data_IF_175456651208
#
_entry.id   IF_175456651208
#
_cell.length_a   1.000
_cell.length_b   1.000
_cell.length_c   1.000
_cell.angle_alpha   90.00
_cell.angle_beta   90.00
_cell.angle_gamma   90.00
#
_symmetry.space_group_name_H-M   'P 1'
#
loop_
_entity.id
_entity.type
_entity.pdbx_description
1 polymer ?
#
# COMPACT_ATOMS: atom_id res chain seq x y z
N UNK A 1 8.00 12.07 12.19
CA UNK A 1 6.92 11.49 12.91
C UNK A 1 5.53 11.57 11.95
N UNK A 2 5.04 12.81 11.21
CA UNK A 2 4.11 12.49 10.84
C UNK A 2 3.97 11.71 9.38
N UNK A 3 5.01 11.79 8.43
CA UNK A 3 5.65 10.67 7.23
C UNK A 3 5.55 9.25 8.14
N UNK A 4 6.07 8.58 9.12
CA UNK A 4 5.63 7.64 9.36
C UNK A 4 4.36 7.08 9.47
N UNK A 5 3.78 7.76 10.32
CA UNK A 5 2.07 7.57 10.39
C UNK A 5 1.51 7.37 9.02
N UNK A 6 1.47 8.22 7.94
CA UNK A 6 0.88 8.09 7.41
C UNK A 6 1.48 7.21 6.06
N UNK A 7 2.34 6.33 6.16
CA UNK A 7 2.86 5.43 5.80
C UNK A 7 2.06 4.17 6.43
N UNK A 8 1.97 4.05 7.83
CA UNK A 8 1.39 3.06 8.25
C UNK A 8 0.01 2.81 7.88
N UNK A 9 -0.74 4.08 8.55
CA UNK A 9 -1.80 4.20 7.35
C UNK A 9 -2.40 3.95 6.25
N UNK A 10 -1.75 4.12 5.09
CA UNK A 10 -1.50 3.92 4.01
C UNK A 10 -1.15 2.34 3.69
N UNK A 11 -0.72 1.73 4.46
CA UNK A 11 -0.72 0.36 4.33
C UNK A 11 -1.46 -0.32 5.03
N UNK A 12 -2.31 0.20 6.14
CA UNK A 12 -3.37 -0.71 6.86
C UNK A 12 -4.54 -0.64 5.74
N UNK A 13 -4.81 0.70 5.64
CA UNK A 13 -5.65 0.67 4.30
C UNK A 13 -5.77 0.20 3.50
N UNK A 14 -4.62 -0.19 2.43
CA UNK A 14 -4.61 -0.52 1.18
C UNK A 14 -4.66 -1.91 1.70
N UNK A 15 -4.26 -3.12 2.52
CA UNK A 15 -4.52 -4.32 3.18
C UNK A 15 -6.37 -4.15 3.30
N UNK A 16 -7.02 -3.54 3.91
CA UNK A 16 -8.48 -3.31 3.86
C UNK A 16 -9.02 -3.56 2.62
N UNK A 17 -8.85 -2.54 1.69
CA UNK A 17 -9.22 -3.02 0.24
C UNK A 17 -8.87 -4.09 -0.33
N UNK A 18 -7.83 -4.68 -0.08
CA UNK A 18 -7.72 -5.69 -0.71
C UNK A 18 -8.48 -7.09 -0.17
N UNK A 19 -9.10 -6.75 1.01
CA UNK A 19 -9.56 -7.87 1.39
C UNK A 19 -11.11 -7.73 1.79
N UNK A 20 -11.60 -6.54 1.78
CA UNK A 20 -12.96 -5.99 1.46
C UNK A 20 -13.67 -5.19 0.11
N UNK A 21 -14.16 -6.34 -0.14
CA UNK A 21 -15.14 -5.89 -1.35
C UNK A 21 -16.03 -4.78 -1.34
N UNK A 22 -16.34 -4.05 -0.09
CA UNK A 22 -17.04 -2.88 -0.12
C UNK A 22 -16.10 -1.91 -0.42
N UNK A 23 -15.17 -1.81 0.56
CA UNK A 23 -13.87 -0.56 0.14
C UNK A 23 -13.02 -1.09 -1.24
N UNK A 24 -12.60 0.18 -1.47
CA UNK A 24 -11.47 0.59 -2.49
C UNK A 24 -11.06 1.76 -3.42
N UNK A 25 -10.97 1.82 -4.49
CA UNK A 25 -10.55 2.62 -5.38
C UNK A 25 -9.48 3.75 -4.96
N UNK A 26 -9.67 4.60 -4.03
CA UNK A 26 -8.80 5.10 -3.66
C UNK A 26 -8.33 6.00 -1.79
N UNK A 27 -7.29 6.18 -1.53
CA UNK A 27 -7.04 6.26 -0.31
C UNK A 27 -7.00 7.45 0.06
N UNK A 28 -7.89 8.14 0.61
CA UNK A 28 -7.67 9.49 1.44
C UNK A 28 -7.48 10.10 2.91
N UNK A 29 -6.38 10.60 3.23
CA UNK A 29 -5.80 11.12 4.28
C UNK A 29 -5.78 12.46 4.69
N UNK A 30 -6.32 13.02 5.95
CA UNK A 30 -6.06 13.65 6.75
C UNK A 30 -5.46 14.02 7.46
N UNK A 31 -4.08 14.63 8.05
CA UNK A 31 -3.34 14.99 8.98
C UNK A 31 -3.97 16.29 9.78
N UNK A 32 -4.20 16.59 11.14
CA UNK A 32 -4.33 17.33 11.65
C UNK A 32 -3.34 17.31 13.07
N UNK A 33 -3.11 18.64 13.37
CA UNK A 33 -1.65 19.36 14.57
C UNK A 33 -1.95 20.39 14.67
N UNK A 34 -1.12 20.99 15.30
CA UNK A 34 -1.11 22.05 15.68
C UNK A 34 -0.69 23.34 15.23
N UNK A 35 0.40 23.00 13.81
CA UNK A 35 0.57 23.42 12.53
C UNK A 35 -0.33 23.03 11.40
N UNK A 36 -1.50 22.98 11.28
CA UNK A 36 -2.64 22.81 10.69
C UNK A 36 -3.13 21.50 10.27
N UNK A 37 -3.62 21.72 9.43
CA UNK A 37 -4.05 20.62 8.09
C UNK A 37 -3.67 20.18 6.83
N UNK A 38 -3.09 19.32 6.88
CA UNK A 38 -2.28 18.66 6.09
C UNK A 38 -3.58 17.17 5.47
N UNK A 39 -3.88 17.80 3.78
CA UNK A 39 -4.55 16.93 3.17
C UNK A 39 -3.85 15.77 2.07
N UNK A 40 -3.69 14.63 1.91
CA UNK A 40 -3.11 13.52 1.01
C UNK A 40 -4.16 12.85 0.19
N UNK A 41 -4.22 12.43 -1.04
CA UNK A 41 -4.83 11.84 -1.85
C UNK A 41 -3.71 10.84 -2.61
N UNK A 42 -4.21 9.41 -2.43
CA UNK A 42 -3.67 8.32 -3.06
C UNK A 42 -4.46 7.45 -3.60
N UNK A 43 -4.07 7.90 -5.19
CA UNK A 43 -5.03 6.71 -5.88
C UNK A 43 -4.34 5.18 -6.18
N UNK A 44 -5.56 4.69 -6.63
CA UNK A 44 -5.54 3.08 -6.43
C UNK A 44 -4.13 2.36 -7.03
N UNK A 45 -3.59 2.38 -8.00
CA UNK A 45 -2.59 2.11 -8.93
C UNK A 45 -1.07 2.70 -7.78
N UNK A 46 -0.82 3.69 -7.04
CA UNK A 46 -0.23 3.87 -5.68
C UNK A 46 -0.25 3.45 -4.53
N UNK A 47 -1.22 2.49 -4.77
CA UNK A 47 -1.33 1.70 -3.65
C UNK A 47 -0.20 0.68 -3.56
N UNK A 48 -0.03 0.01 -2.85
CA UNK A 48 0.60 -1.58 -2.32
C UNK A 48 0.24 -2.78 -2.94
N UNK A 49 0.63 -3.55 -3.95
CA UNK A 49 -0.28 -4.35 -3.79
C UNK A 49 -0.07 -5.54 -3.02
N UNK A 50 -0.96 -6.81 -2.91
CA UNK A 50 -1.05 -7.48 -1.43
C UNK A 50 -1.19 -9.06 -2.48
N UNK A 51 -0.91 -9.97 -2.06
CA UNK A 51 -0.62 -11.10 -2.40
C UNK A 51 -1.96 -11.97 -3.50
N UNK A 52 -3.01 -11.71 -3.71
CA UNK A 52 -3.76 -11.92 -4.52
C UNK A 52 -4.12 -11.01 -5.53
N UNK A 53 -3.20 -9.87 -5.64
CA UNK A 53 -3.20 -8.90 -6.46
C UNK A 53 -1.65 -8.83 -7.39
N UNK A 54 -1.12 -9.96 -6.91
CA UNK A 54 0.36 -10.33 -7.51
C UNK A 54 -0.05 -11.27 -9.07
N UNK A 55 1.15 -11.02 -9.76
CA UNK A 55 1.13 -11.79 -10.79
C UNK A 55 1.21 -13.36 -10.23
N UNK A 56 0.32 -14.22 -10.83
CA UNK A 56 1.08 -15.63 -10.56
C UNK A 56 2.36 -15.79 -10.76
N UNK A 57 2.88 -16.83 -9.82
CA UNK A 57 3.87 -17.15 -10.18
C UNK A 57 3.94 -18.76 -10.15
N UNK A 58 4.79 -19.31 -11.45
CA UNK A 58 4.64 -21.16 -11.58
C UNK A 58 5.13 -21.73 -10.52
N UNK A 59 6.15 -21.13 -9.84
CA UNK A 59 6.67 -22.48 -8.82
C UNK A 59 7.11 -21.09 -7.60
N UNK A 60 7.25 -21.73 -6.39
CA UNK A 60 7.99 -20.63 -5.44
C UNK A 60 9.19 -20.56 -5.38
N UNK A 61 9.81 -21.69 -6.31
CA UNK A 61 11.56 -21.73 -6.68
C UNK A 61 12.09 -20.77 -7.35
N UNK A 62 10.85 -20.08 -8.56
CA UNK A 62 11.34 -18.75 -9.50
C UNK A 62 12.11 -18.04 -8.69
N UNK A 63 10.57 -17.45 -7.49
CA UNK A 63 11.22 -16.56 -6.74
C UNK A 63 12.65 -16.10 -6.03
N UNK A 64 13.58 -17.64 -5.65
CA UNK A 64 14.83 -17.57 -5.66
C UNK A 64 16.11 -17.66 -6.09
N UNK A 65 15.68 -17.93 -7.60
CA UNK A 65 16.32 -17.63 -8.70
C UNK A 65 16.95 -16.40 -8.97
N UNK A 66 16.45 -14.97 -7.92
CA UNK A 66 17.19 -13.84 -8.69
C UNK A 66 18.99 -13.86 -8.55
N UNK A 67 19.21 -13.63 -9.52
CA UNK A 67 20.65 -13.45 -9.37
C UNK A 67 21.47 -12.87 -8.43
N UNK A 68 21.94 -12.36 -7.26
CA UNK A 68 22.94 -11.25 -6.89
C UNK A 68 23.51 -10.19 -7.77
N UNK A 69 22.78 -9.28 -8.33
CA UNK A 69 23.40 -8.51 -8.86
C UNK A 69 25.06 -7.75 -8.41
N UNK A 70 25.80 -8.14 -8.87
CA UNK A 70 27.27 -7.86 -8.72
C UNK A 70 27.58 -6.15 -9.17
#
# INVERSE_FOLDING_TARGET
MAKLMLRLVKRAISLAIARDSASGDVVRTVIINKEGVMRHFFPGDELPLWHEELAPTSSLLDLLTEPMST
#
